data_IF_253349062207
#
_entry.id   IF_253349062207
#
_cell.length_a   1.000
_cell.length_b   1.000
_cell.length_c   1.000
_cell.angle_alpha   90.00
_cell.angle_beta   90.00
_cell.angle_gamma   90.00
#
_symmetry.space_group_name_H-M   'P 1'
#
loop_
_entity.id
_entity.type
_entity.pdbx_description
1 polymer ?
#
# COMPACT_ATOMS: atom_id res chain seq x y z
N UNK A 1 -3.17 -27.85 13.73
CA UNK A 1 -4.64 -26.85 13.45
C UNK A 1 -4.41 -25.38 12.87
N UNK A 2 -5.28 -25.09 12.32
CA UNK A 2 -5.21 -23.25 11.81
C UNK A 2 -5.13 -22.87 12.81
N UNK A 3 -4.18 -21.76 12.14
CA UNK A 3 -4.62 -20.10 13.12
C UNK A 3 -5.69 -19.84 13.43
N UNK A 4 -6.07 -19.60 14.19
CA UNK A 4 -7.13 -19.08 14.28
C UNK A 4 -7.62 -17.45 13.69
N UNK A 5 -7.74 -16.74 13.19
CA UNK A 5 -7.79 -15.26 12.70
C UNK A 5 -8.37 -14.41 13.72
N UNK A 6 -7.57 -13.50 13.80
CA UNK A 6 -7.54 -12.73 15.23
C UNK A 6 -8.27 -11.35 14.45
N UNK A 7 -8.96 -10.64 14.98
CA UNK A 7 -9.17 -8.93 14.83
C UNK A 7 -8.97 -8.30 15.63
N UNK A 8 -8.09 -7.27 15.30
CA UNK A 8 -7.84 -6.67 16.00
C UNK A 8 -8.21 -5.08 15.83
N UNK A 9 -8.57 -4.01 16.74
CA UNK A 9 -8.46 -2.66 16.71
C UNK A 9 -7.25 -1.93 16.46
N UNK A 10 -6.93 -1.20 15.31
CA UNK A 10 -6.17 -0.35 15.51
C UNK A 10 -5.94 1.06 15.60
N UNK A 11 -7.34 1.63 15.35
CA UNK A 11 -7.31 3.16 15.63
C UNK A 11 -8.74 3.74 15.02
N UNK A 12 -8.85 4.85 15.44
CA UNK A 12 -10.11 5.50 14.58
C UNK A 12 -9.65 5.83 12.82
N UNK A 13 -11.03 5.81 12.45
CA UNK A 13 -10.95 6.32 11.21
C UNK A 13 -9.90 7.86 10.80
N UNK A 14 -10.05 8.39 11.18
CA UNK A 14 -9.80 10.23 11.26
C UNK A 14 -8.11 9.88 11.21
N UNK A 15 -7.33 8.44 11.76
CA UNK A 15 -6.02 8.14 11.80
C UNK A 15 -5.51 7.86 10.23
N UNK A 16 -6.57 7.59 9.55
CA UNK A 16 -5.95 7.05 7.95
C UNK A 16 -6.89 7.98 6.83
N UNK A 17 -6.72 9.34 7.13
CA UNK A 17 -6.88 10.12 6.20
C UNK A 17 -6.87 9.41 4.81
N UNK A 18 -7.83 10.50 3.83
CA UNK A 18 -7.35 10.01 2.14
C UNK A 18 -5.98 10.48 1.76
N UNK A 19 -5.54 9.52 1.10
CA UNK A 19 -4.26 8.98 0.73
C UNK A 19 -2.98 9.38 1.94
N UNK A 20 -3.91 8.81 2.59
CA UNK A 20 -2.49 9.12 4.31
C UNK A 20 -2.43 7.48 4.56
N UNK A 21 -1.75 7.19 5.97
CA UNK A 21 -1.19 5.74 6.25
C UNK A 21 -1.44 5.55 7.46
N UNK A 22 -1.49 4.46 7.72
CA UNK A 22 -1.29 4.45 9.56
C UNK A 22 -0.10 2.77 9.64
N UNK A 23 0.71 3.18 10.42
CA UNK A 23 1.54 1.91 10.33
C UNK A 23 0.98 2.18 11.91
N UNK A 24 0.73 0.38 11.99
CA UNK A 24 0.95 0.03 13.51
C UNK A 24 1.25 -1.44 14.13
N UNK A 25 1.87 -1.52 15.11
CA UNK A 25 2.58 -2.87 15.71
C UNK A 25 1.47 -3.94 15.86
N UNK A 26 1.37 -4.87 15.74
CA UNK A 26 0.27 -5.84 16.35
C UNK A 26 0.96 -7.08 16.26
N UNK A 27 1.53 -7.14 18.49
CA UNK A 27 2.59 -8.48 18.26
C UNK A 27 4.00 -7.88 17.91
N UNK A 28 4.06 -8.72 16.88
CA UNK A 28 5.75 -9.17 16.61
C UNK A 28 5.55 -8.59 15.23
N UNK A 29 4.26 -8.20 14.70
CA UNK A 29 3.68 -7.97 13.29
C UNK A 29 3.83 -6.11 12.97
N UNK A 30 4.33 -5.77 11.97
CA UNK A 30 4.20 -4.29 11.98
C UNK A 30 3.27 -4.35 10.83
N UNK A 31 2.06 -4.07 10.30
CA UNK A 31 1.10 -3.44 9.17
C UNK A 31 0.77 -1.88 8.85
N UNK A 32 0.73 -1.85 7.71
CA UNK A 32 0.80 -0.53 7.09
C UNK A 32 -1.12 -0.20 6.26
N UNK A 33 -1.57 0.42 7.04
CA UNK A 33 -3.15 1.21 6.38
C UNK A 33 -3.07 1.81 5.63
N UNK A 34 -3.75 1.98 4.25
CA UNK A 34 -3.43 3.25 3.58
C UNK A 34 -4.86 3.40 2.77
N UNK A 35 -5.71 4.49 3.45
CA UNK A 35 -6.74 4.95 2.18
C UNK A 35 -6.31 5.31 1.35
N UNK A 36 -7.13 5.00 -0.12
CA UNK A 36 -6.95 5.36 -1.64
C UNK A 36 -8.39 5.50 -1.67
N UNK A 37 -8.96 6.80 -2.81
CA UNK A 37 -10.32 6.61 -2.79
C UNK A 37 -11.69 5.98 -1.96
N UNK A 38 -11.30 6.52 -0.83
CA UNK A 38 -12.54 6.23 0.32
C UNK A 38 -12.02 4.67 0.71
N UNK A 39 -11.69 3.97 0.01
CA UNK A 39 -10.88 2.66 0.63
C UNK A 39 -9.68 2.53 1.58
N UNK A 40 -9.95 1.40 2.45
CA UNK A 40 -8.63 1.12 3.35
C UNK A 40 -8.08 -0.21 2.44
N UNK A 41 -6.94 -0.23 2.46
CA UNK A 41 -5.83 -1.27 2.04
C UNK A 41 -4.62 -1.79 3.40
N UNK A 42 -5.15 -2.41 3.62
CA UNK A 42 -3.64 -3.59 4.38
C UNK A 42 -2.75 -3.97 3.93
N UNK A 43 -1.58 -3.64 4.56
CA UNK A 43 -0.32 -4.54 3.94
C UNK A 43 0.70 -4.76 5.40
N UNK A 44 1.30 -5.96 5.32
CA UNK A 44 2.39 -6.32 5.77
C UNK A 44 3.35 -5.01 5.71
N UNK A 45 4.34 -4.62 6.73
CA UNK A 45 5.35 -3.93 6.73
C UNK A 45 6.57 -4.53 6.33
N UNK A 46 6.88 -5.56 5.07
CA UNK A 46 7.95 -5.73 4.72
C UNK A 46 7.78 -6.00 3.09
N UNK A 47 8.86 -5.33 2.70
CA UNK A 47 9.54 -5.38 1.34
C UNK A 47 9.35 -7.12 0.55
N UNK A 48 8.80 -6.81 -0.62
CA UNK A 48 8.87 -8.33 -1.26
C UNK A 48 10.44 -8.39 -1.89
N UNK A 49 11.19 -7.47 -1.94
CA UNK A 49 11.94 -7.65 -2.32
C UNK A 49 13.26 -8.19 -1.68
N UNK A 50 13.11 -7.35 -0.41
CA UNK A 50 14.61 -7.58 0.64
C UNK A 50 14.06 -7.01 1.90
N UNK A 51 12.73 -7.50 2.41
CA UNK A 51 12.04 -7.39 3.52
C UNK A 51 12.22 -5.95 4.54
N UNK A 52 12.59 -4.56 3.29
CA UNK A 52 12.57 -3.47 3.79
C UNK A 52 11.14 -2.76 4.08
N UNK A 53 10.77 -1.69 5.19
CA UNK A 53 9.78 -1.50 5.72
C UNK A 53 8.86 -0.74 4.47
N UNK A 54 8.57 -1.19 4.18
CA UNK A 54 7.86 -0.59 2.56
C UNK A 54 6.66 0.16 3.12
N UNK A 55 5.73 0.21 4.15
CA UNK A 55 4.45 0.90 4.28
C UNK A 55 4.80 2.15 4.84
N UNK A 56 6.62 2.48 5.11
CA UNK A 56 6.81 3.84 5.70
C UNK A 56 7.51 4.37 4.58
N UNK A 57 7.33 3.95 3.52
CA UNK A 57 7.75 4.80 2.12
C UNK A 57 7.26 5.48 1.59
N UNK A 58 7.73 6.21 0.76
CA UNK A 58 6.95 7.10 0.18
C UNK A 58 5.67 7.15 -0.51
N UNK A 59 4.31 7.92 -0.75
CA UNK A 59 3.32 7.46 -1.45
C UNK A 59 3.34 8.45 -2.74
N UNK A 60 3.38 8.00 -4.07
CA UNK A 60 3.58 8.80 -5.08
C UNK A 60 2.59 8.65 -6.79
N UNK A 61 2.23 9.25 -6.71
CA UNK A 61 1.47 8.83 -8.34
C UNK A 61 2.24 8.23 -9.38
N UNK A 62 1.49 7.00 -10.04
CA UNK A 62 2.11 6.19 -11.04
C UNK A 62 2.95 7.47 -11.60
N UNK A 63 4.11 6.96 -12.42
CA UNK A 63 4.47 8.33 -13.44
C UNK A 63 4.64 7.22 -14.80
N UNK A 64 4.09 7.50 -15.59
CA UNK A 64 3.54 7.02 -17.22
C UNK A 64 5.01 8.29 -18.37
N UNK A 65 5.39 7.41 -19.04
CA UNK A 65 5.63 7.90 -19.98
C UNK A 65 4.45 8.55 -21.30
N UNK A 66 4.47 9.87 -21.76
CA UNK A 66 3.47 10.15 -22.86
C UNK A 66 4.23 10.04 -23.73
N UNK A 67 3.18 9.47 -25.02
CA UNK A 67 4.13 8.64 -26.38
C UNK A 67 2.88 9.82 -27.04
N UNK A 68 3.49 10.10 -27.96
CA UNK A 68 2.68 11.21 -28.90
C UNK A 68 2.25 9.89 -30.21
N UNK A 69 1.44 10.55 -31.28
CA UNK A 69 0.71 9.43 -32.10
C UNK A 69 1.80 9.41 -33.15
N UNK A 70 3.33 9.82 -33.57
CA UNK A 70 4.61 9.55 -34.32
C UNK A 70 5.22 8.80 -33.26
N UNK A 71 5.00 8.29 -31.94
CA UNK A 71 6.17 7.01 -30.89
C UNK A 71 7.04 8.15 -30.23
N UNK A 72 7.34 9.48 -30.51
CA UNK A 72 7.86 10.06 -29.93
C UNK A 72 7.70 10.29 -28.38
N UNK A 73 8.50 10.18 -27.66
CA UNK A 73 8.60 10.93 -25.94
C UNK A 73 8.10 12.06 -25.43
N UNK A 74 6.82 12.69 -25.19
CA UNK A 74 6.86 13.87 -24.55
C UNK A 74 6.84 13.97 -23.27
N UNK A 75 7.84 13.02 -22.79
CA UNK A 75 8.17 13.23 -20.97
C UNK A 75 7.12 12.39 -20.29
N UNK A 76 6.94 12.89 -19.20
CA UNK A 76 6.41 12.02 -18.22
C UNK A 76 5.40 12.77 -17.31
N UNK A 77 3.97 11.73 -17.29
CA UNK A 77 2.96 12.40 -16.61
C UNK A 77 2.67 11.76 -15.29
N UNK A 78 2.12 12.15 -14.81
CA UNK A 78 1.36 11.55 -12.96
C UNK A 78 0.12 10.99 -13.34
N UNK A 79 0.00 9.62 -13.27
CA UNK A 79 -1.20 9.17 -13.31
C UNK A 79 -1.83 9.03 -11.64
N UNK A 80 -2.70 10.02 -11.48
CA UNK A 80 -3.26 10.20 -10.01
C UNK A 80 -4.45 9.29 -9.64
N UNK A 81 -5.14 8.52 -10.54
CA UNK A 81 -6.02 7.49 -10.36
C UNK A 81 -5.02 6.20 -9.49
N UNK A 82 -3.91 6.05 -9.36
CA UNK A 82 -3.11 5.10 -9.32
C UNK A 82 -1.65 5.64 -8.15
N UNK A 83 -1.89 5.12 -7.18
CA UNK A 83 -0.56 5.86 -5.89
C UNK A 83 0.22 4.18 -6.19
N UNK A 84 1.27 4.57 -5.80
CA UNK A 84 2.55 4.03 -5.26
C UNK A 84 3.11 3.84 -4.04
N UNK A 85 3.01 2.87 -3.53
CA UNK A 85 4.12 3.21 -1.89
C UNK A 85 5.65 2.62 -2.50
N UNK A 86 7.07 3.16 -2.29
CA UNK A 86 7.83 3.30 -2.43
C UNK A 86 8.77 2.89 -1.52
N UNK A 87 9.29 1.58 -1.55
CA UNK A 87 9.83 1.07 -0.31
C UNK A 87 11.21 1.95 0.02
N UNK A 88 11.53 2.37 0.93
CA UNK A 88 12.63 3.32 1.36
C UNK A 88 14.10 2.31 1.06
N UNK A 89 14.09 1.10 0.66
CA UNK A 89 14.89 0.28 0.33
C UNK A 89 15.49 0.07 -0.80
N UNK A 90 16.38 0.72 -1.53
CA UNK A 90 15.91 0.24 -2.91
C UNK A 90 14.60 0.29 -4.16
N UNK A 91 14.42 1.35 -3.75
CA UNK A 91 13.17 2.31 -4.35
C UNK A 91 12.07 1.44 -4.91
N UNK A 92 11.35 -0.30 -4.94
CA UNK A 92 10.54 -0.72 -5.10
C UNK A 92 9.48 -0.51 -5.10
N UNK A 93 8.40 -0.01 -6.43
CA UNK A 93 7.56 0.38 -6.01
C UNK A 93 6.23 -0.76 -6.31
N UNK A 94 4.91 -0.40 -5.28
CA UNK A 94 3.70 -1.42 -4.86
C UNK A 94 2.59 -0.11 -5.00
N UNK A 95 1.50 -0.63 -6.31
CA UNK A 95 0.81 -0.26 -6.31
C UNK A 95 -0.56 -0.49 -4.80
N UNK A 96 -1.24 0.43 -4.79
CA UNK A 96 -1.83 0.62 -3.04
C UNK A 96 -2.59 -0.30 -3.28
N UNK A 97 -3.62 -0.19 -4.21
CA UNK A 97 -4.69 -1.16 -4.47
C UNK A 97 -4.86 -2.64 -4.33
N UNK A 98 -3.31 -3.22 -5.11
CA UNK A 98 -2.93 -4.79 -5.60
C UNK A 98 -2.01 -4.58 -4.38
N UNK A 99 -0.95 -4.31 -4.25
CA UNK A 99 0.29 -4.46 -3.62
C UNK A 99 1.42 -5.27 -4.39
N UNK A 100 1.21 -5.17 -5.82
CA UNK A 100 2.12 -5.74 -6.99
C UNK A 100 3.06 -4.37 -7.49
N UNK A 101 4.20 -5.25 -7.95
CA UNK A 101 4.98 -4.04 -8.41
C UNK A 101 4.90 -4.44 -10.10
N UNK A 102 4.49 -3.13 -10.82
CA UNK A 102 3.93 -2.65 -12.09
C UNK A 102 4.93 -3.32 -12.83
N UNK A 103 5.80 -3.69 -13.01
CA UNK A 103 6.87 -4.51 -13.54
C UNK A 103 7.29 -5.74 -13.62
N UNK A 104 7.08 -6.49 -12.10
CA UNK A 104 6.82 -7.54 -11.66
C UNK A 104 5.86 -8.34 -10.73
N UNK A 105 5.08 -8.32 -11.90
CA UNK A 105 3.63 -9.08 -11.16
C UNK A 105 4.50 -10.43 -9.89
N UNK A 106 4.87 -11.01 -9.88
CA UNK A 106 5.41 -11.75 -9.23
C UNK A 106 6.11 -11.02 -7.69
N UNK A 107 6.35 -10.21 -7.42
CA UNK A 107 6.42 -9.40 -6.21
C UNK A 107 5.75 -8.39 -5.88
N UNK A 108 4.83 -8.98 -5.10
CA UNK A 108 4.13 -8.13 -4.01
C UNK A 108 3.96 -8.15 -2.50
N UNK A 109 3.15 -7.48 -2.25
CA UNK A 109 2.68 -7.44 -0.55
C UNK A 109 2.37 -8.40 -0.26
N UNK A 110 2.06 -8.59 1.02
CA UNK A 110 1.41 -9.51 1.81
C UNK A 110 0.08 -8.84 2.05
N UNK A 111 -0.85 -8.75 1.89
CA UNK A 111 -2.75 -8.38 2.03
C UNK A 111 -3.01 -8.91 3.76
N UNK A 112 -3.05 -8.02 3.74
CA UNK A 112 -4.42 -7.82 5.54
C UNK A 112 -5.58 -7.26 4.99
N UNK A 113 -6.03 -8.28 5.57
CA UNK A 113 -7.84 -7.41 5.69
C UNK A 113 -8.10 -6.37 6.70
N UNK A 114 -8.78 -5.21 6.06
CA UNK A 114 -9.03 -4.79 6.73
C UNK A 114 -10.56 -3.88 6.34
N UNK A 115 -11.27 -3.75 7.56
CA UNK A 115 -12.45 -3.75 7.72
C UNK A 115 -12.51 -2.18 8.71
N UNK A 116 -13.60 -1.09 8.18
CA UNK A 116 -13.89 0.01 9.17
C UNK A 116 -15.23 0.09 9.22
N UNK A 117 -15.49 0.43 10.14
CA UNK A 117 -16.52 0.54 11.00
C UNK A 117 -17.48 1.65 11.47
N UNK A 118 -18.39 2.13 11.99
CA UNK A 118 -18.38 3.44 12.84
C UNK A 118 -17.75 3.47 14.04
N UNK A 119 -16.87 2.94 14.50
CA UNK A 119 -16.42 2.33 15.91
C UNK A 119 -14.65 2.36 15.56
N UNK A 120 -14.63 2.21 14.21
CA UNK A 120 -13.31 2.49 13.92
C UNK A 120 -12.70 1.01 12.98
N UNK A 121 -11.59 1.18 12.96
CA UNK A 121 -10.71 0.45 11.88
C UNK A 121 -9.85 -1.09 12.56
N UNK A 122 -10.73 -1.95 12.06
CA UNK A 122 -9.42 -3.10 12.30
C UNK A 122 -9.24 -4.18 11.09
N UNK A 123 -8.05 -4.71 11.42
CA UNK A 123 -7.55 -5.84 10.83
C UNK A 123 -7.80 -7.17 11.61
N UNK A 124 -7.67 -7.63 10.05
CA UNK A 124 -7.56 -9.29 10.66
C UNK A 124 -6.68 -10.33 10.22
N UNK A 125 -6.05 -11.19 10.83
CA UNK A 125 -4.69 -11.89 10.21
C UNK A 125 -4.68 -12.98 11.05
#
# INVERSE_FOLDING_TARGET
>A
MPATSQRVYVGTSERVPEGGRLVVDVGDTTIGIFRFEGKLYGYLNTCAHQGGPVCQGKIIPRVTEVIDPGGESRGFAFDESRLHIVCPWHGFEYDIKTGVHPGRPSARLIRVAVEETSEGVYVTF
#
